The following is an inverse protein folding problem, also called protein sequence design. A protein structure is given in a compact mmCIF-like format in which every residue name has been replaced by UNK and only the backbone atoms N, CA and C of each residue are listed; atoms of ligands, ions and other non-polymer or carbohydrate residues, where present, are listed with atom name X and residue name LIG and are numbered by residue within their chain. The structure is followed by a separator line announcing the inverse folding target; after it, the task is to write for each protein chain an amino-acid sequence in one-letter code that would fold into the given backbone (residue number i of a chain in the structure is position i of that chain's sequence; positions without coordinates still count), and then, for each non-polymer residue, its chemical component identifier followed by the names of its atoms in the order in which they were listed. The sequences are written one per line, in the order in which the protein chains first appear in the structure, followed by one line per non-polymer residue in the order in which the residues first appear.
data_IF_849866869133
#
_entry.id   IF_849866869133
#
_cell.length_a   1.000
_cell.length_b   1.000
_cell.length_c   1.000
_cell.angle_alpha   90.00
_cell.angle_beta   90.00
_cell.angle_gamma   90.00
#
_symmetry.space_group_name_H-M   'P 1'
#
loop_
_entity.id
_entity.type
_entity.pdbx_description
1 polymer ?
#
# COMPACT_ATOMS: atom_id res chain seq x y z
N UNK A 1 -23.99 14.25 15.39
CA UNK A 1 -22.59 14.61 15.89
C UNK A 1 -21.84 14.16 15.92
N UNK A 2 -21.50 12.99 15.76
CA UNK A 2 -20.63 11.52 15.74
C UNK A 2 -19.96 11.96 14.10
N UNK A 3 -21.09 11.95 13.29
CA UNK A 3 -21.02 11.80 11.82
C UNK A 3 -20.41 12.89 11.27
N UNK A 4 -20.63 14.02 11.73
CA UNK A 4 -19.81 15.47 11.70
C UNK A 4 -18.65 15.38 12.45
N UNK A 5 -18.04 15.18 13.30
CA UNK A 5 -16.86 15.03 14.01
C UNK A 5 -15.82 14.03 12.88
N UNK A 6 -16.59 12.49 12.39
CA UNK A 6 -16.04 11.90 11.87
C UNK A 6 -15.62 12.89 10.16
N UNK A 7 -16.15 13.21 9.84
CA UNK A 7 -15.83 14.17 8.28
C UNK A 7 -14.69 14.97 8.73
N UNK A 8 -15.10 16.09 9.43
CA UNK A 8 -13.66 17.04 10.12
C UNK A 8 -12.92 16.37 10.27
N UNK A 9 -12.74 15.18 10.85
CA UNK A 9 -11.23 14.68 11.18
C UNK A 9 -10.70 13.89 9.67
N UNK A 10 -11.53 13.60 8.86
CA UNK A 10 -11.12 13.06 7.58
C UNK A 10 -10.59 14.10 6.21
N UNK A 11 -11.48 15.45 6.40
CA UNK A 11 -10.65 16.35 6.15
C UNK A 11 -9.70 16.76 6.22
N UNK A 12 -9.35 16.89 7.54
CA UNK A 12 -8.20 17.24 7.88
C UNK A 12 -6.96 16.52 7.72
N UNK A 13 -7.22 14.85 8.09
CA UNK A 13 -6.42 14.00 7.16
C UNK A 13 -6.27 14.60 6.04
N UNK A 14 -7.17 14.59 4.87
CA UNK A 14 -6.74 14.72 3.71
C UNK A 14 -6.31 16.11 2.95
N UNK A 15 -6.27 17.35 4.30
CA UNK A 15 -5.41 18.20 3.70
C UNK A 15 -4.07 18.40 4.18
N UNK A 16 -3.80 17.78 5.22
CA UNK A 16 -3.03 17.61 5.78
C UNK A 16 -1.68 16.27 4.51
N UNK A 17 -2.38 15.65 4.28
CA UNK A 17 -2.04 14.70 3.55
C UNK A 17 -1.16 14.90 2.36
N UNK A 18 -2.08 16.26 1.67
CA UNK A 18 -1.49 17.17 0.33
C UNK A 18 -0.36 17.83 0.65
N UNK A 19 -0.91 18.61 1.88
CA UNK A 19 0.43 19.41 2.48
C UNK A 19 1.57 18.51 2.97
N UNK A 20 1.64 17.58 3.16
CA UNK A 20 2.96 16.57 3.53
C UNK A 20 3.70 16.17 2.33
N UNK A 21 3.02 15.66 1.18
CA UNK A 21 3.24 15.24 0.03
C UNK A 21 3.48 16.24 -0.81
N UNK A 22 2.79 17.58 -0.65
CA UNK A 22 3.50 18.47 -1.61
C UNK A 22 4.80 19.26 -1.12
N UNK A 23 4.97 19.20 -0.08
CA UNK A 23 6.10 19.56 0.93
C UNK A 23 7.09 18.32 0.83
N UNK A 24 6.77 17.17 0.88
CA UNK A 24 7.84 15.97 0.19
C UNK A 24 8.37 16.32 -0.82
N UNK A 25 7.62 16.00 -2.09
CA UNK A 25 8.36 16.27 -3.22
C UNK A 25 8.73 17.97 -3.53
N UNK A 26 8.07 18.80 -3.09
CA UNK A 26 8.90 19.95 -3.47
C UNK A 26 10.59 19.68 -2.71
N UNK A 27 10.60 18.87 -1.67
CA UNK A 27 11.89 18.58 -1.26
C UNK A 27 12.41 17.97 -1.87
N UNK A 28 12.04 16.85 -2.76
CA UNK A 28 12.67 16.24 -3.64
C UNK A 28 13.57 17.02 -4.68
N UNK A 29 12.07 17.85 -5.58
CA UNK A 29 13.08 18.13 -6.31
C UNK A 29 13.88 19.60 -6.41
N UNK A 30 13.82 20.33 -5.27
CA UNK A 30 14.13 21.47 -5.34
C UNK A 30 15.55 21.88 -3.85
N UNK A 31 15.23 20.46 -3.01
CA UNK A 31 16.33 20.24 -2.29
C UNK A 31 17.05 19.09 -2.41
N UNK A 32 16.76 18.36 -2.60
CA UNK A 32 17.58 16.93 -2.48
C UNK A 32 18.36 17.53 -3.90
N UNK A 33 19.51 16.71 -3.82
CA UNK A 33 20.40 16.41 -4.93
C UNK A 33 19.98 15.40 -6.08
N UNK A 34 20.56 16.06 -7.12
CA UNK A 34 20.65 14.66 -8.37
C UNK A 34 22.00 13.64 -7.71
N UNK A 35 21.42 11.94 -8.18
CA UNK A 35 22.02 11.15 -8.11
C UNK A 35 23.39 11.71 -9.47
N UNK A 36 24.76 10.71 -9.03
CA UNK A 36 25.89 11.37 -9.61
C UNK A 36 25.76 10.65 -10.89
N UNK A 37 25.73 9.33 -10.76
CA UNK A 37 25.29 8.20 -11.30
C UNK A 37 23.94 8.19 -12.52
N UNK A 38 22.75 8.58 -11.57
CA UNK A 38 21.89 7.98 -12.04
C UNK A 38 20.57 9.12 -12.74
N UNK A 39 21.97 10.58 -12.65
CA UNK A 39 20.64 11.95 -12.48
C UNK A 39 19.40 11.86 -12.54
N UNK A 40 18.60 12.57 -12.95
CA UNK A 40 17.44 13.07 -13.06
C UNK A 40 16.32 12.11 -12.36
N UNK A 41 16.61 10.73 -13.08
CA UNK A 41 15.68 9.67 -13.30
C UNK A 41 15.76 9.14 -11.51
N UNK A 42 16.84 9.35 -10.89
CA UNK A 42 16.99 9.21 -9.23
C UNK A 42 15.24 9.68 -8.84
N UNK A 43 15.29 10.82 -9.43
CA UNK A 43 14.15 11.64 -8.26
C UNK A 43 12.85 10.77 -8.56
N UNK A 44 12.68 9.83 -9.09
CA UNK A 44 11.43 8.16 -8.73
C UNK A 44 11.67 7.97 -7.81
N UNK A 45 12.83 7.72 -6.92
CA UNK A 45 12.87 7.25 -5.60
C UNK A 45 12.00 7.79 -4.24
N UNK A 46 11.60 9.24 -4.92
CA UNK A 46 10.86 9.51 -3.35
C UNK A 46 9.62 9.06 -3.94
N UNK A 47 8.98 9.04 -5.13
CA UNK A 47 7.35 8.21 -5.24
C UNK A 47 7.74 6.56 -5.06
N UNK A 48 8.62 6.29 -5.63
CA UNK A 48 8.46 4.49 -5.24
C UNK A 48 8.75 3.81 -4.51
N UNK A 49 9.82 4.25 -3.65
CA UNK A 49 10.25 3.60 -2.35
C UNK A 49 9.86 4.09 -1.79
N UNK A 50 8.80 5.07 -1.11
CA UNK A 50 7.46 5.16 -0.10
C UNK A 50 6.40 4.31 -0.24
N UNK A 51 5.91 4.27 -1.91
CA UNK A 51 4.87 3.70 -2.54
C UNK A 51 4.98 2.18 -2.28
N UNK A 52 6.57 1.84 -2.34
CA UNK A 52 6.22 -0.03 -1.97
C UNK A 52 6.54 -0.07 -0.78
N UNK A 53 7.09 0.93 0.31
CA UNK A 53 6.78 0.35 1.86
C UNK A 53 5.80 0.77 1.95
N UNK A 54 4.93 1.44 2.07
CA UNK A 54 3.79 1.76 2.50
C UNK A 54 2.58 0.69 1.84
N UNK A 55 2.95 0.08 0.72
CA UNK A 55 1.94 -0.92 0.47
C UNK A 55 2.28 -2.19 1.01
N UNK A 56 3.38 -2.96 1.37
CA UNK A 56 4.50 -4.06 1.95
C UNK A 56 3.65 -3.51 3.32
N UNK A 57 3.77 -2.59 3.90
CA UNK A 57 3.38 -2.34 5.57
C UNK A 57 1.79 -2.73 5.51
N UNK A 58 0.45 -1.76 4.26
CA UNK A 58 -0.55 -2.39 4.11
C UNK A 58 -1.30 -3.03 3.74
N UNK A 59 -0.34 -4.29 3.40
CA UNK A 59 -0.64 -5.69 3.45
C UNK A 59 -0.29 -6.65 4.86
N UNK A 60 0.42 -6.32 5.69
CA UNK A 60 1.10 -6.55 6.97
C UNK A 60 -0.24 -6.11 7.91
N UNK A 61 -0.93 -4.84 7.57
CA UNK A 61 -2.10 -4.64 8.81
C UNK A 61 -2.89 -5.12 8.28
N UNK A 62 -3.24 -5.71 6.36
CA UNK A 62 -4.54 -6.42 6.59
C UNK A 62 -4.64 -8.21 7.00
N UNK A 63 -2.76 -8.34 6.89
CA UNK A 63 -3.24 -9.79 7.81
C UNK A 63 -2.82 -9.70 9.39
N UNK A 64 -2.84 -8.61 9.99
CA UNK A 64 -3.27 -8.30 11.15
C UNK A 64 -4.92 -8.10 11.56
N UNK A 65 -5.21 -7.65 10.77
CA UNK A 65 -6.89 -7.56 10.74
C UNK A 65 -7.58 -8.82 10.60
N UNK A 66 -7.07 -10.11 9.52
CA UNK A 66 -7.62 -11.10 9.28
C UNK A 66 -6.94 -12.24 10.29
N UNK A 67 -6.05 -11.54 11.40
CA UNK A 67 -5.96 -12.88 12.11
C UNK A 67 -7.41 -12.57 13.17
N UNK A 68 -7.44 -10.67 13.67
CA UNK A 68 -8.47 -10.52 14.61
C UNK A 68 -9.56 -10.79 14.03
N UNK A 69 -10.21 -10.79 12.58
CA UNK A 69 -11.21 -11.31 12.33
C UNK A 69 -11.03 -12.96 13.02
N UNK A 70 -10.75 -13.79 12.51
CA UNK A 70 -10.60 -15.11 12.82
C UNK A 70 -10.83 -15.72 14.44
N UNK A 71 -10.01 -14.75 15.00
CA UNK A 71 -10.38 -14.91 16.29
C UNK A 71 -11.11 -14.39 17.40
N UNK A 72 -12.52 -13.40 16.69
CA UNK A 72 -12.90 -12.43 17.28
C UNK A 72 -14.40 -12.98 16.63
N UNK A 73 -14.71 -13.24 14.50
CA UNK A 73 -15.41 -13.14 14.53
C UNK A 73 -16.30 -11.61 14.35
N UNK A 74 -15.53 -10.49 14.45
CA UNK A 74 -15.90 -9.44 14.06
C UNK A 74 -15.88 -8.63 12.76
N UNK A 75 -16.82 -8.68 12.20
CA UNK A 75 -16.75 -8.15 10.77
C UNK A 75 -16.24 -6.93 10.46
N UNK A 76 -16.41 -6.07 11.45
CA UNK A 76 -15.02 -4.84 11.17
C UNK A 76 -13.73 -5.22 10.77
N UNK A 77 -13.14 -6.16 11.20
CA UNK A 77 -11.95 -6.75 11.30
C UNK A 77 -11.64 -7.11 9.79
N UNK A 78 -12.75 -7.89 9.14
CA UNK A 78 -13.15 -8.16 7.47
C UNK A 78 -13.34 -6.73 6.82
N UNK A 79 -14.05 -6.39 7.32
CA UNK A 79 -13.80 -4.80 6.27
C UNK A 79 -12.73 -4.16 6.36
N UNK A 80 -11.94 -4.56 7.35
CA UNK A 80 -10.84 -3.52 7.50
C UNK A 80 -9.52 -4.24 6.49
N UNK A 81 -9.27 -5.63 6.97
CA UNK A 81 -8.34 -6.67 6.38
C UNK A 81 -8.59 -6.22 4.57
N UNK A 82 -10.06 -6.32 4.01
CA UNK A 82 -10.68 -5.94 2.78
C UNK A 82 -10.06 -4.90 2.13
N UNK A 83 -10.27 -3.49 2.59
CA UNK A 83 -9.93 -2.30 2.84
C UNK A 83 -8.15 -1.96 2.61
N UNK A 84 -7.73 -2.37 3.43
CA UNK A 84 -5.98 -2.66 3.53
C UNK A 84 -5.54 -2.94 2.30
N UNK A 85 -6.29 -4.19 1.85
CA UNK A 85 -5.53 -5.26 0.79
C UNK A 85 -5.70 -4.17 -0.49
N UNK A 86 -7.01 -3.48 -0.54
CA UNK A 86 -7.49 -2.87 -1.88
C UNK A 86 -6.62 -2.32 -2.00
N UNK A 87 -6.61 -0.82 -0.75
CA UNK A 87 -5.60 -0.15 -1.36
C UNK A 87 -4.10 -0.38 -1.60
N UNK A 88 -3.56 -0.97 -0.58
CA UNK A 88 -2.29 -1.50 -1.13
C UNK A 88 -2.12 -2.37 -2.47
N UNK A 89 -2.89 -3.10 -3.42
CA UNK A 89 -2.96 -3.57 -4.46
C UNK A 89 -2.87 -2.29 -5.10
N UNK A 90 -3.61 -1.73 -4.97
CA UNK A 90 -3.55 0.02 -5.91
C UNK A 90 -2.04 0.38 -5.66
N UNK A 91 -1.70 0.71 -4.78
CA UNK A 91 -0.57 1.27 -4.55
C UNK A 91 0.66 0.32 -4.86
N UNK A 92 0.59 -1.03 -5.02
CA UNK A 92 1.54 -2.24 -5.27
C UNK A 92 1.34 -1.99 -7.20
N UNK A 93 0.29 -1.55 -7.70
CA UNK A 93 0.48 -1.51 -9.12
C UNK A 93 1.31 -0.17 -9.52
N UNK A 94 0.87 0.64 -8.41
CA UNK A 94 1.97 2.25 -8.65
C UNK A 94 3.25 1.81 -8.35
N UNK A 95 4.07 1.19 -7.53
CA UNK A 95 4.95 0.46 -7.70
C UNK A 95 5.58 -0.22 -8.98
N UNK A 96 5.00 -1.11 -9.60
CA UNK A 96 5.07 -2.05 -10.42
C UNK A 96 5.17 -0.91 -11.82
N UNK A 97 4.82 -0.06 -11.91
CA UNK A 97 4.38 1.18 -12.92
C UNK A 97 5.80 1.69 -13.05
N UNK A 98 5.75 2.58 -11.70
CA UNK A 98 7.02 3.36 -11.13
C UNK A 98 8.52 2.89 -11.44
N UNK A 99 8.48 1.46 -11.25
CA UNK A 99 9.38 0.89 -11.45
C UNK A 99 10.10 0.07 -12.30
N UNK A 100 8.96 0.02 -13.24
CA UNK A 100 9.45 -0.47 -14.67
C UNK A 100 9.65 0.97 -15.17
N UNK A 101 9.64 2.09 -15.18
CA UNK A 101 10.01 3.73 -15.88
C UNK A 101 11.22 3.77 -15.35
N UNK A 102 11.40 3.35 -13.95
CA UNK A 102 12.70 3.83 -13.37
C UNK A 102 13.45 2.71 -14.29
N UNK A 103 13.34 1.44 -14.23
CA UNK A 103 14.20 0.32 -14.52
C UNK A 103 14.31 0.80 -16.19
N UNK A 104 13.80 1.52 -16.93
CA UNK A 104 13.57 1.57 -18.35
C UNK A 104 14.54 2.81 -18.18
N UNK A 105 14.68 4.00 -17.40
CA UNK A 105 15.83 4.67 -17.65
C UNK A 105 17.01 4.74 -16.84
N UNK A 106 17.03 3.74 -15.84
CA UNK A 106 18.47 3.56 -15.55
C UNK A 106 19.21 2.36 -16.14
N UNK A 107 18.57 1.63 -16.39
CA UNK A 107 19.34 0.10 -17.37
C UNK A 107 19.10 -0.48 -18.74
N UNK A 108 17.80 0.83 -19.21
CA UNK A 108 17.55 0.46 -20.19
C UNK A 108 16.26 -0.70 -20.66
N UNK A 109 16.13 -1.70 -19.50
CA UNK A 109 15.12 -1.95 -19.94
C UNK A 109 13.68 -1.73 -19.05
N UNK A 110 12.81 -2.64 -19.11
CA UNK A 110 11.31 -2.03 -18.20
C UNK A 110 11.08 -3.53 -17.27
N UNK A 111 11.85 -4.33 -17.01
CA UNK A 111 11.75 -5.44 -16.52
C UNK A 111 13.01 -6.25 -16.55
N UNK A 112 14.01 -6.52 -15.67
CA UNK A 112 14.53 -7.33 -15.40
C UNK A 112 14.21 -8.71 -14.18
N UNK A 113 14.16 -9.58 -15.16
CA UNK A 113 13.30 -11.17 -14.34
C UNK A 113 14.64 -11.78 -14.02
N UNK A 114 15.70 -11.57 -13.95
CA UNK A 114 17.20 -11.88 -12.81
C UNK A 114 17.37 -11.44 -11.58
N UNK A 115 15.97 -10.07 -11.57
CA UNK A 115 16.61 -9.21 -9.90
C UNK A 115 15.78 -9.74 -8.84
N UNK A 116 16.11 -10.28 -7.93
CA UNK A 116 15.44 -10.89 -6.83
C UNK A 116 14.36 -10.05 -5.90
N UNK A 117 14.76 -8.83 -6.26
CA UNK A 117 13.99 -7.62 -5.55
C UNK A 117 12.18 -7.55 -6.52
N UNK A 118 12.68 -7.21 -8.02
CA UNK A 118 11.60 -6.87 -8.53
C UNK A 118 10.82 -8.42 -8.61
N UNK A 119 11.02 -9.47 -8.53
CA UNK A 119 10.60 -10.92 -9.00
C UNK A 119 9.95 -11.32 -8.00
N UNK A 120 10.53 -11.02 -6.78
CA UNK A 120 9.91 -10.73 -5.49
C UNK A 120 8.69 -10.14 -4.70
N UNK A 121 8.54 -9.03 -5.33
CA UNK A 121 7.65 -7.86 -5.02
C UNK A 121 6.68 -8.50 -6.05
N UNK A 122 6.76 -8.57 -7.63
CA UNK A 122 5.57 -9.05 -8.17
C UNK A 122 5.04 -10.35 -7.80
N UNK A 123 5.64 -11.24 -7.26
CA UNK A 123 5.00 -12.51 -6.86
C UNK A 123 3.98 -12.05 -5.30
N UNK A 124 4.87 -11.23 -4.67
CA UNK A 124 3.88 -10.90 -3.33
C UNK A 124 2.29 -10.20 -4.02
N UNK A 125 2.57 -9.13 -5.10
CA UNK A 125 1.62 -8.79 -5.68
C UNK A 125 0.63 -9.17 -6.25
N UNK A 126 0.81 -10.66 -7.25
CA UNK A 126 -0.13 -11.38 -7.88
C UNK A 126 -0.68 -12.28 -6.77
N UNK A 127 -0.38 -12.63 -5.36
CA UNK A 127 -0.62 -13.39 -4.50
C UNK A 127 -1.97 -12.22 -3.99
N UNK A 128 -1.82 -11.12 -3.58
CA UNK A 128 -2.91 -10.34 -3.18
C UNK A 128 -3.99 -9.99 -4.51
N UNK A 129 -3.91 -9.79 -5.26
CA UNK A 129 -4.17 -9.79 -6.56
C UNK A 129 -5.08 -10.81 -6.58
N UNK A 130 -5.23 -12.04 -6.60
CA UNK A 130 -5.55 -13.51 -6.38
C UNK A 130 -6.54 -13.21 -5.11
N UNK A 131 -6.74 -12.68 -4.03
CA UNK A 131 -7.40 -12.33 -3.30
C UNK A 131 -8.98 -12.04 -3.84
N UNK A 132 -9.12 -11.54 -4.44
CA UNK A 132 -10.19 -10.73 -5.24
C UNK A 132 -11.11 -12.05 -5.24
N UNK A 133 -10.55 -12.99 -6.88
CA UNK A 133 -11.45 -13.73 -7.32
C UNK A 133 -11.50 -14.76 -6.08
N UNK A 134 -10.25 -15.20 -5.49
CA UNK A 134 -10.76 -16.19 -4.54
C UNK A 134 -12.06 -15.62 -3.13
N UNK A 135 -11.94 -14.89 -3.08
CA UNK A 135 -12.85 -13.87 -2.48
C UNK A 135 -14.68 -14.00 -2.85
N UNK A 136 -14.18 -13.46 -4.05
CA UNK A 136 -16.21 -13.52 -4.53
C UNK A 136 -16.41 -14.68 -5.24
N UNK A 137 -15.61 -15.89 -5.18
CA UNK A 137 -16.26 -17.09 -5.98
C UNK A 137 -16.88 -17.86 -4.93
N UNK A 138 -16.87 -17.48 -3.35
CA UNK A 138 -17.94 -17.85 -2.24
C UNK A 138 -18.70 -16.94 -2.10
N UNK A 139 -20.00 -17.26 -2.37
CA UNK A 139 -21.37 -17.14 -2.21
C UNK A 139 -22.07 -16.46 -0.74
N UNK A 140 -21.35 -17.71 0.00
CA UNK A 140 -21.79 -17.48 1.39
C UNK A 140 -20.72 -16.43 1.96
N UNK A 141 -21.30 -15.32 2.61
CA UNK A 141 -20.36 -13.89 3.57
C UNK A 141 -19.65 -14.67 4.38
N UNK A 142 -20.03 -15.31 5.54
CA UNK A 142 -19.49 -16.17 6.91
C UNK A 142 -18.16 -17.11 5.94
N UNK A 143 -18.37 -17.90 5.25
CA UNK A 143 -17.68 -18.70 4.92
C UNK A 143 -16.35 -17.76 3.62
N UNK A 144 -16.82 -16.83 3.09
CA UNK A 144 -15.81 -15.86 1.74
C UNK A 144 -14.95 -14.84 3.02
N UNK A 145 -15.78 -14.34 4.19
CA UNK A 145 -14.77 -13.30 4.93
C UNK A 145 -13.67 -14.49 5.62
N UNK A 146 -14.17 -15.77 6.25
CA UNK A 146 -13.09 -16.58 6.55
C UNK A 146 -12.21 -17.29 6.32
N UNK A 147 -12.45 -17.33 4.55
CA UNK A 147 -11.66 -18.05 3.37
C UNK A 147 -10.54 -17.36 2.96
N UNK A 148 -11.28 -15.49 3.20
CA UNK A 148 -10.52 -14.46 2.63
C UNK A 148 -9.43 -14.24 3.67
N UNK A 149 -9.56 -14.36 5.11
CA UNK A 149 -9.27 -14.09 6.14
C UNK A 149 -7.87 -14.86 6.31
N UNK A 150 -8.24 -16.14 5.95
CA UNK A 150 -7.30 -17.62 6.29
C UNK A 150 -6.08 -17.14 4.41
N UNK A 151 -6.29 -16.43 3.34
CA UNK A 151 -5.96 -16.42 2.12
C UNK A 151 -4.90 -15.06 3.12
N UNK A 152 -5.61 -13.62 3.31
CA UNK A 152 -4.65 -12.52 3.58
C UNK A 152 -3.41 -13.01 4.46
N UNK A 153 -3.86 -13.56 5.27
CA UNK A 153 -2.70 -14.17 6.50
C UNK A 153 -1.31 -14.76 5.55
N UNK A 154 -1.86 -15.84 4.86
CA UNK A 154 -1.07 -16.46 4.17
C UNK A 154 -0.01 -16.02 3.35
N UNK A 155 -1.05 -15.02 2.34
CA UNK A 155 -0.28 -14.21 1.42
C UNK A 155 0.57 -12.91 2.05
N UNK A 156 0.33 -12.94 3.73
CA UNK A 156 0.95 -11.67 4.46
C UNK A 156 2.19 -12.25 4.84
N UNK A 157 2.48 -13.52 5.38
CA UNK A 157 3.61 -14.29 5.26
C UNK A 157 4.68 -14.22 4.81
N UNK A 158 4.46 -14.07 3.07
CA UNK A 158 5.13 -13.72 2.21
C UNK A 158 5.61 -12.11 2.25
N UNK A 159 5.15 -10.88 3.07
CA UNK A 159 6.05 -10.10 2.95
C UNK A 159 7.01 -9.84 3.56
N UNK A 160 7.51 -10.42 5.02
CA UNK A 160 8.59 -10.62 5.59
C UNK A 160 9.81 -11.17 4.70
N UNK A 161 9.14 -12.31 3.95
CA UNK A 161 9.88 -13.56 2.95
C UNK A 161 10.60 -12.19 1.74
N UNK A 162 9.45 -11.59 1.30
CA UNK A 162 10.27 -10.54 0.28
C UNK A 162 11.20 -9.86 1.00
N UNK A 163 11.08 -9.15 2.21
CA UNK A 163 12.23 -8.62 2.62
C UNK A 163 13.82 -9.29 3.17
N UNK A 164 13.35 -10.61 3.19
CA UNK A 164 14.66 -11.81 3.42
C UNK A 164 14.85 -12.16 2.21
N UNK A 165 14.43 -12.08 1.00
CA UNK A 165 14.81 -12.70 -0.12
C UNK A 165 15.56 -11.54 -1.20
N UNK A 166 15.48 -10.24 -0.29
CA UNK A 166 16.20 -8.59 -1.06
C UNK A 166 17.33 -8.85 -0.35
N UNK A 167 17.17 -9.23 1.08
CA UNK A 167 18.69 -9.08 1.86
C UNK A 167 19.68 -10.48 1.37
N UNK A 168 19.38 -11.63 1.27
CA UNK A 168 20.20 -12.73 0.73
C UNK A 168 20.44 -12.94 -0.29
N UNK A 169 19.94 -12.80 -1.28
CA UNK A 169 20.40 -12.61 -2.74
C UNK A 169 21.33 -11.44 -3.11
N UNK A 170 21.80 -11.83 -3.72
CA UNK A 170 22.90 -10.60 -4.65
C UNK A 170 22.14 -9.82 -5.46
N UNK A 171 21.57 -8.37 -5.08
CA UNK A 171 21.30 -7.57 -6.14
C UNK A 171 22.03 -7.66 -7.59
N UNK A 172 21.53 -7.77 -8.46
CA UNK A 172 21.92 -7.85 -9.85
C UNK A 172 22.16 -6.47 -10.39
N UNK A 173 20.89 -5.67 -10.37
CA UNK A 173 21.11 -3.91 -11.14
C UNK A 173 20.25 -3.10 -9.66
N UNK A 174 19.53 -3.87 -8.82
CA UNK A 174 18.72 -2.63 -8.40
C UNK A 174 19.39 -2.47 -6.91
N UNK A 175 19.65 -0.94 -6.91
CA UNK A 175 20.27 -0.80 -5.77
C UNK A 175 19.35 -0.75 -4.41
N UNK A 176 20.98 -1.03 -3.32
CA UNK A 176 20.60 -1.45 -1.65
C UNK A 176 20.81 -0.41 -1.12
N UNK A 177 20.12 0.62 -1.57
CA UNK A 177 20.56 2.36 -0.88
C UNK A 177 20.32 2.72 0.63
N UNK A 178 19.77 1.89 1.41
CA UNK A 178 19.51 1.37 2.76
C UNK A 178 21.17 0.51 3.46
N UNK A 179 21.53 -0.22 2.31
CA UNK A 179 22.46 -0.83 3.13
C UNK A 179 23.69 -1.06 2.78
N UNK A 180 24.07 0.45 1.85
CA UNK A 180 25.38 0.54 0.94
C UNK A 180 26.22 1.50 2.37
N UNK A 181 27.76 1.08 2.67
CA UNK A 181 28.34 1.91 3.33
C UNK A 181 28.08 3.83 2.57
N UNK A 182 27.61 4.20 4.19
CA UNK A 182 27.47 5.42 3.80
C UNK A 182 25.76 6.26 3.61
N UNK A 183 25.21 5.73 3.34
CA UNK A 183 23.67 5.36 3.70
C UNK A 183 23.25 6.54 2.34
N UNK A 184 21.88 7.43 2.66
CA UNK A 184 21.60 8.76 1.77
C UNK A 184 22.08 9.66 2.31
N UNK A 185 22.69 10.36 1.88
CA UNK A 185 22.95 11.84 2.51
C UNK A 185 21.52 12.43 2.85
N UNK A 186 21.81 13.30 4.07
CA UNK A 186 21.25 14.03 5.02
C UNK A 186 19.95 14.67 4.22
N UNK A 187 20.33 15.46 2.82
CA UNK A 187 19.12 16.10 2.16
C UNK A 187 18.13 14.92 1.67
N UNK A 188 18.88 14.04 1.27
CA UNK A 188 17.98 13.11 0.16
C UNK A 188 17.15 12.13 1.26
N UNK A 189 17.93 11.86 2.70
CA UNK A 189 17.27 11.27 3.46
C UNK A 189 16.29 12.17 4.43
N UNK A 190 15.69 13.06 4.29
CA UNK A 190 15.07 14.25 5.05
C UNK A 190 14.34 14.42 4.01
N UNK A 191 14.14 14.44 3.13
CA UNK A 191 13.17 14.35 1.86
C UNK A 191 12.37 13.19 1.14
N UNK A 192 13.41 11.95 1.73
CA UNK A 192 12.74 10.44 1.55
C UNK A 192 11.52 10.61 2.69
N UNK A 193 12.01 10.65 3.89
CA UNK A 193 11.69 10.47 5.25
C UNK A 193 9.87 11.29 5.43
N UNK A 194 10.21 12.56 4.68
CA UNK A 194 8.56 13.12 4.48
C UNK A 194 7.67 13.18 3.12
N UNK A 195 8.36 12.25 2.29
CA UNK A 195 7.72 11.68 1.29
C UNK A 195 6.86 10.23 1.54
N UNK A 196 8.08 9.34 2.62
CA UNK A 196 7.15 8.34 3.21
C UNK A 196 5.95 8.87 4.09
N UNK A 197 6.03 9.84 5.38
CA UNK A 197 4.86 10.29 5.97
C UNK A 197 3.91 10.51 4.88
N UNK A 198 4.31 11.56 3.98
CA UNK A 198 2.75 12.05 3.33
C UNK A 198 1.86 10.31 2.37
N UNK A 199 3.20 9.73 1.65
CA UNK A 199 2.60 7.99 1.71
C UNK A 199 1.68 7.46 2.34
N UNK A 200 2.21 7.32 3.81
CA UNK A 200 1.18 6.93 4.47
C UNK A 200 0.50 7.52 5.35
N UNK A 201 0.34 8.69 5.21
CA UNK A 201 -0.94 9.56 5.39
C UNK A 201 -2.19 9.72 4.30
N UNK A 202 -1.70 9.20 2.60
CA UNK A 202 -2.23 9.33 1.93
C UNK A 202 -2.85 7.50 1.89
N UNK A 203 -2.21 6.87 2.32
CA UNK A 203 -2.82 5.14 2.79
C UNK A 203 -4.25 5.34 3.85
N UNK A 204 -3.67 5.85 4.99
CA UNK A 204 -4.65 5.79 5.87
C UNK A 204 -5.63 6.86 5.63
N UNK A 205 -5.19 7.91 4.42
CA UNK A 205 -6.66 8.78 4.35
C UNK A 205 -7.59 8.21 3.30
N UNK A 206 -7.54 7.39 2.67
CA UNK A 206 -7.95 6.71 1.46
C UNK A 206 -8.72 5.61 2.07
N UNK A 207 -8.03 4.31 3.17
CA UNK A 207 -8.53 3.38 3.99
C UNK A 207 -9.47 3.92 4.71
N UNK A 208 -9.34 5.20 5.33
CA UNK A 208 -10.28 5.56 5.93
C UNK A 208 -11.81 5.95 5.10
N UNK A 209 -11.41 6.68 4.09
CA UNK A 209 -12.26 7.61 3.12
C UNK A 209 -13.30 6.00 2.89
N UNK A 210 -12.74 4.99 2.50
CA UNK A 210 -13.40 3.83 1.58
C UNK A 210 -14.30 2.97 2.87
N UNK A 211 -13.64 3.19 3.82
CA UNK A 211 -13.98 2.60 4.91
C UNK A 211 -15.70 3.24 5.83
N UNK A 212 -15.43 4.59 5.46
CA UNK A 212 -16.65 5.42 5.86
C UNK A 212 -17.93 5.10 4.97
N UNK A 213 -17.49 5.24 3.41
CA UNK A 213 -18.19 4.79 2.60
C UNK A 213 -18.37 3.47 2.14
N UNK A 214 -18.23 2.84 2.59
CA UNK A 214 -18.60 1.02 2.31
C UNK A 214 -20.08 0.92 3.92
N UNK A 215 -19.84 1.43 4.73
CA UNK A 215 -20.54 1.69 6.44
C UNK A 215 -21.73 3.08 5.92
N UNK A 216 -21.67 3.87 4.51
CA UNK A 216 -22.74 4.64 4.30
C UNK A 216 -23.40 3.69 3.49
N UNK A 217 -22.92 3.14 2.54
CA UNK A 217 -24.07 2.18 1.56
C UNK A 217 -24.06 1.14 2.28
N UNK A 218 -23.51 0.86 3.29
CA UNK A 218 -24.27 -0.64 3.81
C UNK A 218 -25.53 0.38 4.64
N UNK A 219 -25.79 1.56 5.18
CA UNK A 219 -26.76 1.69 5.88
C UNK A 219 -27.98 2.27 4.85
N UNK A 220 -27.55 3.07 3.53
CA UNK A 220 -28.25 2.92 3.01
C UNK A 220 -28.92 2.07 2.26
N UNK A 221 -28.44 0.58 2.40
CA UNK A 221 -29.33 -0.41 1.95
C UNK A 221 -30.46 -1.23 2.83
N UNK A 222 -29.40 -0.79 4.29
CA UNK A 222 -30.71 -0.94 5.18
C UNK A 222 -31.95 -0.07 5.35
N UNK A 223 -31.76 0.83 5.14
CA UNK A 223 -33.27 1.89 5.03
C UNK A 223 -33.76 1.59 3.51
N UNK A 224 -33.24 1.08 2.89
CA UNK A 224 -34.25 1.11 1.48
C UNK A 224 -34.70 -0.22 1.79
N UNK A 225 -34.33 -1.37 2.34
CA UNK A 225 -35.27 -2.63 3.00
C UNK A 225 -36.06 -2.08 3.48
N UNK A 226 -35.93 -1.40 4.65
CA UNK A 226 -36.76 -1.07 5.72
C UNK A 226 -38.33 -0.53 5.21
N UNK A 227 -37.93 0.31 4.16
CA UNK A 227 -39.03 1.02 3.56
C UNK A 227 -39.58 0.09 2.45
N UNK A 228 -39.27 -0.57 1.70
CA UNK A 228 -39.89 -1.81 1.07
C UNK A 228 -40.66 -3.12 1.69
N UNK A 229 -40.27 -3.13 3.02
CA UNK A 229 -41.22 -4.01 3.75
C UNK A 229 -42.42 -3.26 4.52
N UNK A 230 -42.62 -1.97 4.55
CA UNK A 230 -43.28 -1.41 4.69
C UNK A 230 -44.43 -0.93 3.71
N UNK A 231 -44.20 -0.74 2.81
CA UNK A 231 -44.92 -0.63 1.19
C UNK A 231 -45.47 -1.88 0.93
#
# INVERSE_FOLDING_TARGET
MANALKSITLRRLAIATVAVLGAGYALAFFYAPEDADQGFIQKIFYLHVPLATVALLGFIVAAVHAIRHLRTGDPKHDARAYVSIHISVIFGLGVLLTGAIWAKGSWGVWWEWREPTLVSFLIVFLLYATYYPLRYAIEDRDRQARYASVFAITAGAFVPLNFLAVRLAEPLVHPRTFSSAGGLPDSMLFAFLVCLAGMALLWATLVWFELDAKAASANLGRIRRALEAVA
#
